data_IF_373716843221
#
_entry.id   IF_373716843221
#
_cell.length_a   1.000
_cell.length_b   1.000
_cell.length_c   1.000
_cell.angle_alpha   90.00
_cell.angle_beta   90.00
_cell.angle_gamma   90.00
#
_symmetry.space_group_name_H-M   'P 1'
#
loop_
_entity.id
_entity.type
_entity.pdbx_description
1 polymer ?
2 non-polymer ?
3 water ?
#
# COMPACT_ATOMS: atom_id res chain seq x y z
N UNK A 1 -4.68 -20.70 -5.13
CA UNK A 1 -5.15 -19.61 -4.19
C UNK A 1 -6.67 -19.57 -4.06
N UNK A 2 -7.18 -19.26 -2.87
CA UNK A 2 -8.61 -19.21 -2.62
C UNK A 2 -8.93 -18.03 -1.70
N UNK A 3 -10.09 -17.39 -1.92
CA UNK A 3 -10.58 -16.36 -1.04
C UNK A 3 -10.65 -16.87 0.40
N UNK A 4 -10.33 -15.97 1.33
CA UNK A 4 -10.47 -16.20 2.76
C UNK A 4 -10.95 -14.91 3.39
N UNK A 5 -11.83 -15.01 4.37
CA UNK A 5 -12.22 -13.89 5.16
C UNK A 5 -12.94 -14.30 6.41
N UNK A 6 -12.86 -13.47 7.44
CA UNK A 6 -13.54 -13.71 8.69
C UNK A 6 -13.99 -12.41 9.32
N UNK A 7 -15.11 -12.44 10.02
CA UNK A 7 -15.62 -11.35 10.79
C UNK A 7 -15.28 -11.59 12.28
N UNK A 8 -14.65 -10.61 12.91
CA UNK A 8 -14.25 -10.67 14.31
C UNK A 8 -15.04 -9.68 15.12
N UNK A 9 -15.82 -10.19 16.08
CA UNK A 9 -16.74 -9.37 16.83
C UNK A 9 -16.11 -8.90 18.14
N UNK A 10 -16.69 -7.89 18.79
CA UNK A 10 -16.18 -7.47 20.09
C UNK A 10 -16.14 -8.64 21.07
N UNK A 11 -15.05 -8.71 21.81
CA UNK A 11 -14.90 -9.67 22.91
C UNK A 11 -14.85 -11.12 22.52
N UNK A 12 -14.61 -11.40 21.26
CA UNK A 12 -14.48 -12.75 20.77
C UNK A 12 -13.22 -12.86 19.99
N UNK A 13 -12.23 -13.55 20.48
CA UNK A 13 -11.04 -13.92 19.73
C UNK A 13 -11.37 -15.03 18.76
N UNK A 14 -10.77 -14.98 17.58
CA UNK A 14 -11.00 -15.91 16.51
C UNK A 14 -9.71 -16.62 16.22
N UNK A 15 -9.70 -17.94 16.35
CA UNK A 15 -8.62 -18.83 15.98
C UNK A 15 -8.75 -19.16 14.51
N UNK A 16 -7.63 -19.13 13.82
CA UNK A 16 -7.54 -19.49 12.41
C UNK A 16 -6.38 -20.47 12.29
N UNK A 17 -6.64 -21.57 11.60
CA UNK A 17 -5.71 -22.63 11.37
C UNK A 17 -5.51 -22.77 9.87
N UNK A 18 -4.36 -22.32 9.32
CA UNK A 18 -4.04 -22.62 7.93
C UNK A 18 -4.08 -24.15 7.72
N UNK A 19 -4.43 -24.57 6.53
CA UNK A 19 -4.35 -25.98 6.16
C UNK A 19 -2.88 -26.44 6.24
N UNK A 20 -2.66 -27.73 6.34
CA UNK A 20 -1.29 -28.25 6.38
C UNK A 20 -0.53 -27.80 5.13
N UNK A 21 0.73 -27.41 5.29
CA UNK A 21 1.56 -26.98 4.17
C UNK A 21 0.96 -25.80 3.35
N UNK A 22 0.17 -24.98 4.03
CA UNK A 22 -0.49 -23.84 3.41
C UNK A 22 -0.37 -22.63 4.29
N UNK A 23 -0.75 -21.47 3.75
CA UNK A 23 -0.68 -20.23 4.46
C UNK A 23 -1.99 -19.49 4.36
N UNK A 24 -2.25 -18.61 5.32
CA UNK A 24 -3.28 -17.62 5.22
C UNK A 24 -2.58 -16.27 5.06
N UNK A 25 -2.97 -15.53 4.02
CA UNK A 25 -2.50 -14.17 3.78
C UNK A 25 -3.63 -13.26 4.15
N UNK A 26 -3.40 -12.33 5.05
CA UNK A 26 -4.34 -11.30 5.38
C UNK A 26 -3.96 -10.03 4.60
N UNK A 27 -4.91 -9.51 3.82
CA UNK A 27 -4.69 -8.35 2.97
C UNK A 27 -5.38 -7.10 3.48
N UNK A 28 -6.51 -7.21 4.16
CA UNK A 28 -7.25 -6.08 4.61
C UNK A 28 -7.97 -6.30 5.90
N UNK A 29 -8.08 -5.25 6.69
CA UNK A 29 -8.98 -5.21 7.84
C UNK A 29 -9.79 -3.97 7.73
N UNK A 30 -11.12 -4.11 7.84
CA UNK A 30 -12.01 -2.98 7.70
C UNK A 30 -13.04 -2.96 8.80
N UNK A 31 -13.42 -1.80 9.29
CA UNK A 31 -14.46 -1.67 10.26
C UNK A 31 -15.82 -1.91 9.63
N UNK A 32 -16.64 -2.70 10.33
CA UNK A 32 -18.04 -2.91 10.06
C UNK A 32 -18.75 -2.28 11.25
N UNK A 33 -19.07 -0.98 11.16
CA UNK A 33 -19.51 -0.25 12.33
C UNK A 33 -20.87 -0.67 12.76
N UNK A 34 -21.10 -0.68 14.07
CA UNK A 34 -22.39 -0.99 14.66
C UNK A 34 -23.03 0.25 15.26
N UNK A 35 -22.26 1.00 16.05
CA UNK A 35 -22.71 2.23 16.70
C UNK A 35 -21.65 3.29 16.39
N UNK A 36 -22.08 4.48 16.00
CA UNK A 36 -21.18 5.56 15.67
C UNK A 36 -20.29 5.87 16.87
N UNK A 37 -18.97 5.88 16.64
CA UNK A 37 -18.00 6.06 17.71
C UNK A 37 -16.68 6.47 17.16
N UNK A 38 -15.97 7.29 17.93
CA UNK A 38 -14.57 7.57 17.70
C UNK A 38 -13.59 6.66 18.40
N UNK A 39 -14.05 5.53 18.95
CA UNK A 39 -13.16 4.62 19.65
C UNK A 39 -11.99 4.18 18.77
N UNK A 40 -10.86 3.91 19.39
CA UNK A 40 -9.71 3.29 18.77
C UNK A 40 -9.89 1.81 18.85
N UNK A 41 -9.81 1.12 17.73
CA UNK A 41 -10.01 -0.32 17.62
C UNK A 41 -8.64 -0.92 17.33
N UNK A 42 -7.99 -1.41 18.39
CA UNK A 42 -6.64 -1.95 18.26
C UNK A 42 -6.76 -3.40 17.83
N UNK A 43 -6.11 -3.74 16.72
CA UNK A 43 -6.13 -5.08 16.19
C UNK A 43 -4.87 -5.81 16.61
N UNK A 44 -5.05 -7.03 17.11
CA UNK A 44 -3.94 -7.86 17.55
C UNK A 44 -3.97 -9.25 16.95
N UNK A 45 -2.80 -9.86 16.86
CA UNK A 45 -2.68 -11.25 16.52
C UNK A 45 -1.77 -11.92 17.51
N UNK A 46 -2.10 -13.17 17.89
CA UNK A 46 -1.24 -14.01 18.69
C UNK A 46 -0.76 -15.14 17.86
N UNK A 47 0.56 -15.36 17.83
CA UNK A 47 1.17 -16.48 17.15
C UNK A 47 2.21 -17.04 18.11
N UNK A 48 2.13 -18.34 18.38
CA UNK A 48 3.13 -19.01 19.23
C UNK A 48 3.34 -18.31 20.56
N UNK A 49 2.26 -17.86 21.20
CA UNK A 49 2.34 -17.24 22.50
C UNK A 49 2.82 -15.81 22.55
N UNK A 50 3.04 -15.19 21.39
CA UNK A 50 3.40 -13.79 21.30
C UNK A 50 2.27 -13.02 20.70
N UNK A 51 1.81 -11.95 21.37
CA UNK A 51 0.74 -11.08 20.93
C UNK A 51 1.33 -9.75 20.44
N UNK A 52 0.97 -9.39 19.22
CA UNK A 52 1.47 -8.22 18.53
C UNK A 52 0.31 -7.40 17.98
N UNK A 53 0.45 -6.08 18.04
CA UNK A 53 -0.47 -5.18 17.38
C UNK A 53 -0.21 -5.12 15.89
N UNK A 54 -1.29 -5.32 15.12
CA UNK A 54 -1.23 -5.27 13.66
C UNK A 54 -1.80 -3.97 13.08
N UNK A 55 -2.36 -3.12 13.91
CA UNK A 55 -2.84 -1.83 13.52
C UNK A 55 -3.93 -1.33 14.37
N UNK A 56 -4.28 -0.05 14.23
CA UNK A 56 -5.37 0.58 14.92
C UNK A 56 -6.33 1.18 13.91
N UNK A 57 -7.60 0.81 14.02
CA UNK A 57 -8.65 1.36 13.20
C UNK A 57 -9.48 2.35 13.97
N UNK A 58 -10.19 3.23 13.28
CA UNK A 58 -11.21 4.07 13.86
C UNK A 58 -12.20 4.46 12.77
N UNK A 59 -13.45 4.69 13.15
CA UNK A 59 -14.50 4.95 12.18
C UNK A 59 -14.23 6.20 11.39
N UNK A 60 -13.71 7.23 12.07
CA UNK A 60 -13.55 8.52 11.45
C UNK A 60 -12.24 8.73 10.73
N UNK A 61 -11.15 8.16 11.21
CA UNK A 61 -9.81 8.43 10.71
C UNK A 61 -9.14 7.29 9.98
N UNK A 62 -9.35 6.04 10.47
CA UNK A 62 -8.64 4.88 9.93
C UNK A 62 -9.61 3.73 9.74
N UNK A 63 -10.58 3.83 8.79
CA UNK A 63 -11.64 2.82 8.74
C UNK A 63 -11.18 1.48 8.14
N UNK A 64 -10.00 1.42 7.55
CA UNK A 64 -9.44 0.23 7.02
C UNK A 64 -7.93 0.33 6.96
N UNK A 65 -7.27 -0.82 6.92
CA UNK A 65 -5.83 -0.94 6.69
C UNK A 65 -5.61 -2.02 5.63
N UNK A 66 -4.67 -1.77 4.72
CA UNK A 66 -4.17 -2.73 3.77
C UNK A 66 -2.85 -3.30 4.27
N UNK A 67 -2.73 -4.63 4.27
CA UNK A 67 -1.69 -5.47 4.83
C UNK A 67 -1.04 -6.39 3.89
N UNK A 68 0.17 -6.86 4.22
CA UNK A 68 0.79 -8.03 3.61
C UNK A 68 1.24 -8.96 4.72
N UNK A 69 0.26 -9.59 5.37
CA UNK A 69 0.52 -10.50 6.49
C UNK A 69 0.41 -11.93 6.05
N UNK A 70 1.32 -12.78 6.51
CA UNK A 70 1.36 -14.18 6.17
C UNK A 70 1.46 -15.01 7.46
N UNK A 71 0.60 -16.03 7.54
CA UNK A 71 0.56 -16.96 8.67
C UNK A 71 0.66 -18.37 8.16
N UNK A 72 1.68 -19.09 8.62
CA UNK A 72 1.94 -20.45 8.23
C UNK A 72 1.39 -21.49 9.24
N UNK A 73 1.06 -21.01 10.43
CA UNK A 73 0.63 -21.85 11.54
C UNK A 73 -0.56 -21.18 12.18
N UNK A 74 -1.18 -21.84 13.13
CA UNK A 74 -2.33 -21.32 13.82
C UNK A 74 -2.05 -19.94 14.40
N UNK A 75 -3.06 -19.09 14.35
CA UNK A 75 -2.97 -17.74 14.90
C UNK A 75 -4.31 -17.32 15.44
N UNK A 76 -4.35 -16.26 16.25
CA UNK A 76 -5.56 -15.80 16.83
C UNK A 76 -5.71 -14.31 16.64
N UNK A 77 -6.84 -13.88 16.07
CA UNK A 77 -7.16 -12.49 15.86
C UNK A 77 -8.08 -11.99 16.93
N UNK A 78 -7.88 -10.77 17.37
CA UNK A 78 -8.73 -10.11 18.31
C UNK A 78 -8.66 -8.60 18.13
N UNK A 79 -9.65 -7.90 18.69
CA UNK A 79 -9.56 -6.46 18.68
C UNK A 79 -10.25 -5.89 19.86
N UNK A 80 -9.97 -4.61 20.14
CA UNK A 80 -10.42 -3.91 21.31
C UNK A 80 -11.71 -3.12 21.12
N UNK A 81 -12.30 -3.20 19.92
CA UNK A 81 -13.47 -2.41 19.69
C UNK A 81 -14.71 -2.96 20.39
N UNK A 82 -15.62 -2.08 20.77
CA UNK A 82 -16.91 -2.50 21.27
C UNK A 82 -18.09 -2.02 20.45
N UNK A 83 -17.83 -1.15 19.47
CA UNK A 83 -18.89 -0.49 18.68
C UNK A 83 -18.76 -0.85 17.18
N UNK A 84 -17.97 -1.85 16.85
CA UNK A 84 -17.78 -2.32 15.50
C UNK A 84 -17.29 -3.76 15.49
N UNK A 85 -17.58 -4.46 14.41
CA UNK A 85 -16.85 -5.64 14.03
C UNK A 85 -15.68 -5.29 13.14
N UNK A 86 -14.73 -6.18 13.02
CA UNK A 86 -13.64 -6.01 12.08
C UNK A 86 -13.70 -7.18 11.11
N UNK A 87 -13.72 -6.84 9.82
CA UNK A 87 -13.75 -7.82 8.76
C UNK A 87 -12.37 -7.96 8.18
N UNK A 88 -11.80 -9.14 8.26
CA UNK A 88 -10.47 -9.45 7.73
C UNK A 88 -10.63 -10.24 6.46
N UNK A 89 -9.91 -9.86 5.41
CA UNK A 89 -10.02 -10.53 4.12
C UNK A 89 -8.63 -10.78 3.58
N UNK A 90 -8.47 -11.84 2.81
CA UNK A 90 -7.25 -12.20 2.18
C UNK A 90 -7.44 -13.47 1.42
N UNK A 91 -6.49 -14.36 1.50
CA UNK A 91 -6.52 -15.59 0.68
C UNK A 91 -5.66 -16.67 1.30
N UNK A 92 -5.94 -17.91 0.95
CA UNK A 92 -5.15 -19.06 1.27
C UNK A 92 -4.32 -19.40 0.09
N UNK A 93 -3.12 -19.91 0.33
CA UNK A 93 -2.31 -20.44 -0.76
C UNK A 93 -1.40 -21.55 -0.23
N UNK A 94 -0.86 -22.42 -1.10
CA UNK A 94 0.13 -23.41 -0.68
C UNK A 94 1.38 -22.71 -0.11
N UNK A 95 2.06 -23.41 0.77
CA UNK A 95 3.28 -22.92 1.39
C UNK A 95 4.33 -23.98 1.53
N UNK A 96 4.72 -24.59 0.41
CA UNK A 96 5.78 -25.60 0.33
C UNK A 96 7.07 -25.04 -0.29
N UNK B 1 7.35 -19.67 3.38
CA UNK B 1 7.24 -18.48 4.30
C UNK B 1 6.82 -18.84 5.73
N UNK B 2 7.29 -18.08 6.71
CA UNK B 2 6.90 -18.25 8.11
C UNK B 2 6.63 -16.88 8.74
N UNK B 3 5.63 -16.76 9.59
CA UNK B 3 5.31 -15.54 10.33
C UNK B 3 6.54 -15.05 11.09
N UNK B 4 6.76 -13.75 11.10
CA UNK B 4 7.83 -13.11 11.84
C UNK B 4 7.30 -11.84 12.46
N UNK B 5 7.59 -11.56 13.71
CA UNK B 5 7.23 -10.31 14.32
C UNK B 5 8.05 -10.04 15.56
N UNK B 6 8.27 -8.75 15.84
CA UNK B 6 9.05 -8.34 17.00
C UNK B 6 8.49 -7.06 17.55
N UNK B 7 8.62 -6.93 18.85
CA UNK B 7 8.26 -5.75 19.60
C UNK B 7 9.53 -4.98 19.98
N UNK B 8 9.58 -3.70 19.65
CA UNK B 8 10.72 -2.85 19.90
C UNK B 8 10.29 -1.76 20.87
N UNK B 9 11.00 -1.71 22.00
CA UNK B 9 10.60 -0.86 23.09
C UNK B 9 11.40 0.45 23.08
N UNK B 10 10.93 1.48 23.80
CA UNK B 10 11.69 2.70 23.91
C UNK B 10 13.12 2.45 24.39
N UNK B 11 14.05 3.19 23.79
CA UNK B 11 15.45 3.30 24.25
C UNK B 11 16.25 2.04 24.04
N UNK B 12 15.68 1.03 23.39
CA UNK B 12 16.35 -0.25 23.21
C UNK B 12 16.35 -0.62 21.73
N UNK B 13 17.51 -1.00 21.23
CA UNK B 13 17.65 -1.47 19.87
C UNK B 13 17.43 -2.98 19.88
N UNK B 14 16.77 -3.47 18.83
CA UNK B 14 16.55 -4.90 18.63
C UNK B 14 17.40 -5.39 17.46
N UNK B 15 18.37 -6.26 17.72
CA UNK B 15 19.21 -6.85 16.72
C UNK B 15 18.58 -8.12 16.24
N UNK B 16 18.60 -8.33 14.95
CA UNK B 16 18.08 -9.48 14.25
C UNK B 16 19.16 -10.04 13.36
N UNK B 17 19.38 -11.36 13.37
CA UNK B 17 20.35 -11.99 12.50
C UNK B 17 19.64 -13.09 11.72
N UNK B 18 19.25 -12.82 10.45
CA UNK B 18 18.63 -13.86 9.65
C UNK B 18 19.57 -15.04 9.50
N UNK B 19 18.99 -16.23 9.37
CA UNK B 19 19.72 -17.39 8.91
C UNK B 19 20.36 -17.14 7.53
N UNK B 20 21.51 -17.76 7.29
CA UNK B 20 22.19 -17.62 6.02
C UNK B 20 21.26 -18.10 4.90
N UNK B 21 21.32 -17.44 3.74
CA UNK B 21 20.45 -17.78 2.61
C UNK B 21 18.93 -17.73 2.95
N UNK B 22 18.58 -16.88 3.92
CA UNK B 22 17.22 -16.55 4.23
C UNK B 22 17.07 -15.07 4.33
N UNK B 23 15.83 -14.58 4.25
CA UNK B 23 15.57 -13.19 4.43
C UNK B 23 14.49 -12.96 5.44
N UNK B 24 14.49 -11.79 6.05
CA UNK B 24 13.36 -11.25 6.78
C UNK B 24 12.71 -10.19 5.94
N UNK B 25 11.42 -10.36 5.73
CA UNK B 25 10.59 -9.37 5.06
C UNK B 25 9.77 -8.67 6.11
N UNK B 26 9.88 -7.37 6.25
CA UNK B 26 9.06 -6.61 7.16
C UNK B 26 7.99 -5.92 6.35
N UNK B 27 6.73 -6.14 6.68
CA UNK B 27 5.56 -5.67 5.98
C UNK B 27 4.84 -4.51 6.66
N UNK B 28 4.94 -4.45 8.00
CA UNK B 28 4.30 -3.39 8.69
C UNK B 28 4.98 -3.00 9.98
N UNK B 29 4.72 -1.77 10.37
CA UNK B 29 5.12 -1.26 11.68
C UNK B 29 3.94 -0.57 12.26
N UNK B 30 3.58 -0.87 13.51
CA UNK B 30 2.40 -0.32 14.17
C UNK B 30 2.75 0.10 15.59
N UNK B 31 2.17 1.19 16.04
CA UNK B 31 2.31 1.60 17.43
C UNK B 31 1.49 0.73 18.35
N UNK B 32 2.12 0.36 19.46
CA UNK B 32 1.50 -0.32 20.62
C UNK B 32 1.59 0.72 21.73
N UNK B 33 0.56 1.55 21.87
CA UNK B 33 0.64 2.69 22.74
C UNK B 33 0.66 2.28 24.20
N UNK B 34 1.43 3.06 24.99
CA UNK B 34 1.52 2.88 26.39
C UNK B 34 0.79 3.97 27.13
N UNK B 35 0.98 5.22 26.72
CA UNK B 35 0.20 6.35 27.26
C UNK B 35 -0.11 7.22 26.06
N UNK B 36 -1.25 7.90 26.12
CA UNK B 36 -1.70 8.77 25.06
C UNK B 36 -0.66 9.85 24.81
N UNK B 37 -0.27 10.03 23.54
CA UNK B 37 0.74 11.02 23.17
C UNK B 37 0.67 11.34 21.70
N UNK B 38 0.94 12.60 21.37
CA UNK B 38 1.14 13.06 20.01
C UNK B 38 2.55 13.01 19.52
N UNK B 39 3.45 12.37 20.26
CA UNK B 39 4.86 12.32 19.87
C UNK B 39 5.03 11.72 18.49
N UNK B 40 6.08 12.17 17.78
CA UNK B 40 6.56 11.54 16.58
C UNK B 40 7.50 10.43 16.95
N UNK B 41 7.25 9.25 16.40
CA UNK B 41 8.02 8.05 16.67
C UNK B 41 8.79 7.72 15.40
N UNK B 42 10.05 8.14 15.35
CA UNK B 42 10.86 7.94 14.16
C UNK B 42 11.48 6.55 14.20
N UNK B 43 11.26 5.77 13.16
CA UNK B 43 11.74 4.42 13.00
C UNK B 43 13.05 4.37 12.27
N UNK B 44 14.04 3.65 12.77
CA UNK B 44 15.29 3.50 12.13
C UNK B 44 15.77 2.07 12.00
N UNK B 45 16.56 1.79 10.97
CA UNK B 45 17.22 0.52 10.84
C UNK B 45 18.69 0.77 10.60
N UNK B 46 19.52 -0.05 11.22
CA UNK B 46 20.95 -0.07 11.02
C UNK B 46 21.30 -1.36 10.29
N UNK B 47 22.04 -1.27 9.19
CA UNK B 47 22.57 -2.40 8.48
C UNK B 47 24.05 -2.14 8.22
N UNK B 48 24.93 -2.79 9.00
CA UNK B 48 26.34 -2.49 8.94
C UNK B 48 26.57 -1.03 9.29
N UNK B 49 27.29 -0.29 8.43
CA UNK B 49 27.56 1.12 8.67
C UNK B 49 26.45 2.05 8.25
N UNK B 50 25.36 1.52 7.70
CA UNK B 50 24.22 2.35 7.26
C UNK B 50 23.19 2.49 8.35
N UNK B 51 22.59 3.64 8.49
CA UNK B 51 21.44 3.87 9.38
C UNK B 51 20.46 4.73 8.67
N UNK B 52 19.26 4.21 8.45
CA UNK B 52 18.24 4.84 7.63
C UNK B 52 16.95 4.94 8.37
N UNK B 53 16.26 6.07 8.19
CA UNK B 53 14.91 6.28 8.65
C UNK B 53 13.97 5.50 7.77
N UNK B 54 13.09 4.71 8.39
CA UNK B 54 12.13 3.87 7.69
C UNK B 54 10.70 4.27 7.98
N UNK B 55 10.50 5.42 8.58
CA UNK B 55 9.18 6.06 8.69
C UNK B 55 8.99 6.78 10.01
N UNK B 56 7.93 7.57 10.09
CA UNK B 56 7.57 8.30 11.27
C UNK B 56 6.13 7.98 11.61
N UNK B 57 5.90 7.43 12.82
CA UNK B 57 4.58 7.09 13.28
C UNK B 57 4.11 8.12 14.33
N UNK B 58 2.80 8.18 14.55
CA UNK B 58 2.22 8.93 15.66
C UNK B 58 0.89 8.36 16.01
N UNK B 59 0.49 8.40 17.27
CA UNK B 59 -0.75 7.75 17.71
C UNK B 59 -1.96 8.34 17.03
N UNK B 60 -1.96 9.66 16.81
CA UNK B 60 -3.14 10.31 16.31
C UNK B 60 -3.23 10.38 14.75
N UNK B 61 -2.09 10.49 14.06
CA UNK B 61 -2.09 10.70 12.62
C UNK B 61 -1.55 9.56 11.80
N UNK B 62 -0.52 8.86 12.29
CA UNK B 62 0.16 7.82 11.53
C UNK B 62 0.41 6.60 12.42
N UNK B 63 -0.65 5.89 12.86
CA UNK B 63 -0.43 4.84 13.85
C UNK B 63 0.24 3.57 13.31
N UNK B 64 0.27 3.42 11.99
CA UNK B 64 0.90 2.29 11.34
C UNK B 64 1.34 2.67 9.96
N UNK B 65 2.27 1.90 9.42
CA UNK B 65 2.75 1.99 8.04
C UNK B 65 2.81 0.57 7.50
N UNK B 66 2.44 0.43 6.23
CA UNK B 66 2.61 -0.78 5.46
C UNK B 66 3.75 -0.52 4.48
N UNK B 67 4.69 -1.41 4.35
CA UNK B 67 5.86 -1.30 3.49
C UNK B 67 6.38 -2.67 3.05
N UNK B 68 7.39 -2.70 2.20
CA UNK B 68 7.94 -3.91 1.58
C UNK B 68 9.45 -3.90 1.79
N UNK B 69 9.87 -4.23 3.02
CA UNK B 69 11.31 -4.19 3.38
C UNK B 69 11.89 -5.56 3.42
N UNK B 70 13.13 -5.71 3.00
CA UNK B 70 13.86 -6.97 2.94
C UNK B 70 15.23 -6.83 3.54
N UNK B 71 15.58 -7.77 4.43
CA UNK B 71 16.87 -7.84 5.09
C UNK B 71 17.44 -9.21 4.93
N UNK B 72 18.61 -9.33 4.34
CA UNK B 72 19.31 -10.56 4.11
C UNK B 72 20.40 -10.86 5.14
N UNK B 73 20.81 -9.84 5.90
CA UNK B 73 21.90 -9.90 6.85
C UNK B 73 21.50 -9.24 8.15
N UNK B 74 22.37 -9.33 9.16
CA UNK B 74 22.13 -8.68 10.42
C UNK B 74 21.65 -7.25 10.29
N UNK B 75 20.67 -6.86 11.08
CA UNK B 75 20.15 -5.55 11.14
C UNK B 75 19.68 -5.22 12.51
N UNK B 76 19.48 -3.94 12.81
CA UNK B 76 19.01 -3.51 14.10
C UNK B 76 17.92 -2.51 13.94
N UNK B 77 16.79 -2.74 14.61
CA UNK B 77 15.64 -1.84 14.62
C UNK B 77 15.64 -1.02 15.87
N UNK B 78 15.25 0.24 15.77
CA UNK B 78 15.08 1.12 16.90
C UNK B 78 14.09 2.20 16.57
N UNK B 79 13.61 2.91 17.57
CA UNK B 79 12.76 4.07 17.32
C UNK B 79 12.91 5.09 18.43
N UNK B 80 12.43 6.29 18.18
CA UNK B 80 12.58 7.42 19.07
C UNK B 80 11.40 7.64 20.02
N UNK B 81 10.41 6.74 19.99
CA UNK B 81 9.28 6.90 20.85
C UNK B 81 9.55 6.60 22.30
N UNK B 82 8.80 7.26 23.17
CA UNK B 82 8.88 6.95 24.61
C UNK B 82 7.55 6.58 25.22
N UNK B 83 6.47 6.73 24.45
CA UNK B 83 5.09 6.54 24.94
C UNK B 83 4.38 5.43 24.15
N UNK B 84 5.17 4.61 23.45
CA UNK B 84 4.68 3.47 22.74
C UNK B 84 5.83 2.52 22.43
N UNK B 85 5.47 1.23 22.23
CA UNK B 85 6.31 0.28 21.56
C UNK B 85 5.96 0.30 20.08
N UNK B 86 6.86 -0.25 19.28
CA UNK B 86 6.55 -0.44 17.86
C UNK B 86 6.65 -1.92 17.58
N UNK B 87 5.58 -2.44 16.96
CA UNK B 87 5.51 -3.82 16.57
C UNK B 87 5.76 -3.93 15.10
N UNK B 88 6.80 -4.64 14.70
CA UNK B 88 7.19 -4.85 13.33
C UNK B 88 6.82 -6.29 12.95
N UNK B 89 6.10 -6.45 11.83
CA UNK B 89 5.61 -7.74 11.46
C UNK B 89 5.86 -8.02 10.01
N UNK B 90 6.15 -9.25 9.67
CA UNK B 90 6.29 -9.67 8.30
C UNK B 90 6.47 -11.18 8.25
N UNK B 91 7.48 -11.66 7.57
CA UNK B 91 7.69 -13.10 7.36
C UNK B 91 9.14 -13.39 6.99
N UNK B 92 9.59 -14.60 7.24
CA UNK B 92 10.85 -15.13 6.82
C UNK B 92 10.63 -15.98 5.60
N UNK B 93 11.58 -15.96 4.68
CA UNK B 93 11.56 -16.78 3.50
C UNK B 93 12.96 -17.13 3.06
N UNK B 94 13.15 -18.18 2.23
CA UNK B 94 14.45 -18.46 1.65
C UNK B 94 14.93 -17.29 0.79
N UNK B 95 16.24 -17.19 0.62
CA UNK B 95 16.87 -16.19 -0.24
C UNK B 95 17.87 -16.80 -1.21
N UNK C 1 -1.79 -12.92 -17.44
CA UNK C 1 -2.48 -11.78 -16.75
C UNK C 1 -3.19 -10.82 -17.71
N UNK C 2 -4.36 -10.33 -17.32
CA UNK C 2 -5.16 -9.43 -18.16
C UNK C 2 -5.81 -8.37 -17.31
N UNK C 3 -5.95 -7.15 -17.82
CA UNK C 3 -6.68 -6.09 -17.15
C UNK C 3 -8.12 -6.52 -16.87
N UNK C 4 -8.65 -6.14 -15.70
CA UNK C 4 -10.02 -6.35 -15.33
C UNK C 4 -10.53 -5.10 -14.60
N UNK C 5 -11.79 -4.74 -14.84
CA UNK C 5 -12.44 -3.75 -14.04
C UNK C 5 -13.92 -3.74 -14.22
N UNK C 6 -14.62 -3.17 -13.26
CA UNK C 6 -16.09 -3.06 -13.27
C UNK C 6 -16.54 -1.81 -12.57
N UNK C 7 -17.66 -1.27 -13.02
CA UNK C 7 -18.32 -0.13 -12.39
C UNK C 7 -19.52 -0.65 -11.64
N UNK C 8 -19.63 -0.29 -10.35
CA UNK C 8 -20.71 -0.74 -9.47
C UNK C 8 -21.52 0.49 -9.09
N UNK C 9 -22.80 0.44 -9.43
CA UNK C 9 -23.67 1.58 -9.33
C UNK C 9 -24.47 1.53 -8.04
N UNK C 10 -25.04 2.68 -7.62
CA UNK C 10 -25.91 2.70 -6.46
C UNK C 10 -27.00 1.65 -6.58
N UNK C 11 -27.28 0.98 -5.48
CA UNK C 11 -28.46 0.13 -5.32
C UNK C 11 -28.44 -1.17 -6.08
N UNK C 12 -27.34 -1.49 -6.75
CA UNK C 12 -27.22 -2.68 -7.56
C UNK C 12 -25.96 -3.46 -7.25
N UNK C 13 -26.07 -4.78 -7.24
CA UNK C 13 -24.93 -5.63 -7.06
C UNK C 13 -24.37 -6.04 -8.40
N UNK C 14 -23.06 -6.09 -8.52
CA UNK C 14 -22.35 -6.55 -9.67
C UNK C 14 -21.74 -7.94 -9.41
N UNK C 15 -22.15 -8.93 -10.21
CA UNK C 15 -21.66 -10.27 -10.10
C UNK C 15 -20.48 -10.46 -11.00
N UNK C 16 -19.45 -11.10 -10.50
CA UNK C 16 -18.23 -11.40 -11.19
C UNK C 16 -17.91 -12.86 -11.03
N UNK C 17 -17.67 -13.57 -12.14
CA UNK C 17 -17.50 -15.00 -12.16
C UNK C 17 -16.13 -15.34 -12.72
N UNK C 18 -15.10 -15.63 -11.88
CA UNK C 18 -13.82 -16.06 -12.41
C UNK C 18 -14.01 -17.35 -13.23
N UNK C 19 -13.28 -17.48 -14.34
CA UNK C 19 -13.30 -18.73 -15.07
C UNK C 19 -12.62 -19.78 -14.22
N UNK C 20 -12.92 -21.06 -14.49
CA UNK C 20 -12.24 -22.18 -13.86
C UNK C 20 -10.71 -21.96 -13.98
N UNK C 21 -9.99 -22.28 -12.90
CA UNK C 21 -8.52 -22.14 -12.89
C UNK C 21 -8.01 -20.72 -13.17
N UNK C 22 -8.83 -19.72 -12.86
CA UNK C 22 -8.44 -18.32 -12.94
C UNK C 22 -8.83 -17.66 -11.64
N UNK C 23 -8.22 -16.50 -11.41
CA UNK C 23 -8.54 -15.67 -10.28
C UNK C 23 -8.84 -14.27 -10.79
N UNK C 24 -9.65 -13.53 -10.06
CA UNK C 24 -9.75 -12.11 -10.19
C UNK C 24 -9.06 -11.47 -9.00
N UNK C 25 -8.12 -10.60 -9.32
CA UNK C 25 -7.38 -9.81 -8.36
C UNK C 25 -7.95 -8.41 -8.37
N UNK C 26 -8.49 -7.94 -7.27
CA UNK C 26 -8.92 -6.57 -7.14
C UNK C 26 -7.80 -5.79 -6.47
N UNK C 27 -7.33 -4.74 -7.15
CA UNK C 27 -6.25 -3.88 -6.71
C UNK C 27 -6.70 -2.54 -6.18
N UNK C 28 -7.79 -1.99 -6.69
CA UNK C 28 -8.23 -0.68 -6.32
C UNK C 28 -9.73 -0.54 -6.39
N UNK C 29 -10.27 0.26 -5.48
CA UNK C 29 -11.63 0.75 -5.53
C UNK C 29 -11.60 2.23 -5.44
N UNK C 30 -12.24 2.92 -6.40
CA UNK C 30 -12.21 4.38 -6.44
C UNK C 30 -13.60 4.93 -6.63
N UNK C 31 -13.92 6.04 -5.98
CA UNK C 31 -15.17 6.72 -6.22
C UNK C 31 -15.16 7.41 -7.58
N UNK C 32 -16.26 7.24 -8.31
CA UNK C 32 -16.59 7.93 -9.55
C UNK C 32 -17.77 8.80 -9.16
N UNK C 33 -17.50 10.05 -8.72
CA UNK C 33 -18.54 10.82 -8.12
C UNK C 33 -19.52 11.32 -9.16
N UNK C 34 -20.80 11.37 -8.75
CA UNK C 34 -21.85 11.88 -9.58
C UNK C 34 -22.34 13.23 -9.08
N UNK C 35 -22.55 13.34 -7.78
CA UNK C 35 -22.93 14.57 -7.11
C UNK C 35 -22.00 14.74 -5.91
N UNK C 36 -21.52 15.94 -5.66
CA UNK C 36 -20.68 16.24 -4.53
C UNK C 36 -21.42 15.85 -3.25
N UNK C 37 -20.74 15.06 -2.39
CA UNK C 37 -21.34 14.52 -1.19
C UNK C 37 -20.27 14.10 -0.21
N UNK C 38 -20.58 14.29 1.08
CA UNK C 38 -19.80 13.73 2.18
C UNK C 38 -20.21 12.34 2.62
N UNK C 39 -21.10 11.67 1.89
CA UNK C 39 -21.60 10.36 2.33
C UNK C 39 -20.45 9.37 2.49
N UNK C 40 -20.65 8.43 3.42
CA UNK C 40 -19.80 7.27 3.58
C UNK C 40 -20.32 6.20 2.63
N UNK C 41 -19.42 5.64 1.83
CA UNK C 41 -19.72 4.64 0.83
C UNK C 41 -19.09 3.33 1.31
N UNK C 42 -19.90 2.47 1.92
CA UNK C 42 -19.38 1.24 2.49
C UNK C 42 -19.39 0.17 1.38
N UNK C 43 -18.25 -0.44 1.13
CA UNK C 43 -18.04 -1.43 0.13
C UNK C 43 -18.19 -2.82 0.72
N UNK C 44 -18.92 -3.68 0.04
CA UNK C 44 -19.10 -5.06 0.46
C UNK C 44 -18.84 -6.04 -0.66
N UNK C 45 -18.41 -7.23 -0.27
CA UNK C 45 -18.33 -8.36 -1.17
C UNK C 45 -19.11 -9.50 -0.57
N UNK C 46 -19.85 -10.21 -1.41
CA UNK C 46 -20.57 -11.41 -1.02
C UNK C 46 -19.94 -12.55 -1.78
N UNK C 47 -19.52 -13.59 -1.03
CA UNK C 47 -18.90 -14.78 -1.60
C UNK C 47 -19.53 -15.96 -0.86
N UNK C 48 -20.23 -16.80 -1.62
CA UNK C 48 -20.84 -17.99 -1.07
C UNK C 48 -21.65 -17.76 0.18
N UNK C 49 -22.50 -16.73 0.18
CA UNK C 49 -23.38 -16.54 1.32
C UNK C 49 -22.75 -15.86 2.54
N UNK C 50 -21.46 -15.49 2.46
CA UNK C 50 -20.88 -14.58 3.41
C UNK C 50 -20.77 -13.18 2.80
N UNK C 51 -21.16 -12.15 3.55
CA UNK C 51 -20.98 -10.77 3.14
C UNK C 51 -19.97 -10.11 4.10
N UNK C 52 -18.96 -9.52 3.51
CA UNK C 52 -17.88 -8.86 4.26
C UNK C 52 -17.70 -7.42 3.77
N UNK C 53 -17.46 -6.50 4.70
CA UNK C 53 -17.07 -5.14 4.37
C UNK C 53 -15.62 -5.12 3.96
N UNK C 54 -15.34 -4.49 2.82
CA UNK C 54 -13.99 -4.37 2.27
C UNK C 54 -13.49 -2.95 2.23
N UNK C 55 -14.21 -2.03 2.87
CA UNK C 55 -13.74 -0.68 3.12
C UNK C 55 -14.83 0.32 3.08
N UNK C 56 -14.51 1.54 3.50
CA UNK C 56 -15.40 2.67 3.47
C UNK C 56 -14.72 3.81 2.70
N UNK C 57 -15.34 4.26 1.63
CA UNK C 57 -14.86 5.38 0.85
C UNK C 57 -15.66 6.64 1.17
N UNK C 58 -15.08 7.80 0.84
CA UNK C 58 -15.81 9.05 0.91
C UNK C 58 -15.11 10.04 -0.01
N UNK C 59 -15.86 10.95 -0.62
CA UNK C 59 -15.29 11.86 -1.60
C UNK C 59 -14.22 12.75 -1.00
N UNK C 60 -14.44 13.19 0.25
CA UNK C 60 -13.55 14.14 0.85
C UNK C 60 -12.33 13.55 1.59
N UNK C 61 -12.48 12.36 2.21
CA UNK C 61 -11.46 11.78 3.05
C UNK C 61 -10.82 10.53 2.51
N UNK C 62 -11.62 9.64 1.88
CA UNK C 62 -11.14 8.34 1.44
C UNK C 62 -11.59 8.03 0.03
N UNK C 63 -11.08 8.75 -1.00
CA UNK C 63 -11.70 8.61 -2.33
C UNK C 63 -11.35 7.31 -3.05
N UNK C 64 -10.33 6.60 -2.56
CA UNK C 64 -9.91 5.36 -3.10
C UNK C 64 -9.21 4.52 -2.01
N UNK C 65 -9.18 3.22 -2.26
CA UNK C 65 -8.45 2.25 -1.49
C UNK C 65 -7.62 1.37 -2.41
N UNK C 66 -6.38 1.06 -2.03
CA UNK C 66 -5.56 0.09 -2.71
C UNK C 66 -5.55 -1.20 -1.90
N UNK C 67 -5.79 -2.31 -2.60
CA UNK C 67 -6.08 -3.65 -2.14
C UNK C 67 -5.20 -4.72 -2.69
N UNK C 68 -5.08 -5.85 -1.99
CA UNK C 68 -4.59 -7.11 -2.56
C UNK C 68 -5.62 -8.20 -2.33
N UNK C 69 -6.74 -8.13 -3.05
CA UNK C 69 -7.82 -9.10 -2.93
C UNK C 69 -7.78 -10.09 -4.04
N UNK C 70 -8.11 -11.34 -3.73
CA UNK C 70 -8.10 -12.46 -4.65
C UNK C 70 -9.40 -13.22 -4.50
N UNK C 71 -10.05 -13.47 -5.63
CA UNK C 71 -11.28 -14.23 -5.70
C UNK C 71 -11.13 -15.36 -6.72
N UNK C 72 -11.33 -16.60 -6.28
CA UNK C 72 -11.23 -17.78 -7.11
C UNK C 72 -12.62 -18.27 -7.58
N UNK C 73 -13.69 -17.79 -6.94
CA UNK C 73 -15.06 -18.21 -7.22
C UNK C 73 -15.95 -17.00 -7.33
N UNK C 74 -17.14 -17.20 -7.84
CA UNK C 74 -18.08 -16.14 -8.05
C UNK C 74 -18.29 -15.29 -6.84
N UNK C 75 -18.36 -13.97 -7.04
CA UNK C 75 -18.59 -13.04 -6.00
C UNK C 75 -19.45 -11.90 -6.49
N UNK C 76 -20.02 -11.11 -5.58
CA UNK C 76 -20.78 -9.95 -5.88
C UNK C 76 -20.29 -8.75 -5.10
N UNK C 77 -20.10 -7.64 -5.80
CA UNK C 77 -19.72 -6.38 -5.22
C UNK C 77 -20.92 -5.48 -5.12
N UNK C 78 -21.03 -4.75 -4.03
CA UNK C 78 -22.07 -3.79 -3.80
C UNK C 78 -21.54 -2.69 -2.90
N UNK C 79 -22.23 -1.56 -2.85
CA UNK C 79 -21.88 -0.50 -1.97
C UNK C 79 -23.07 0.29 -1.55
N UNK C 80 -22.92 1.09 -0.50
CA UNK C 80 -23.99 1.88 0.08
C UNK C 80 -24.14 3.32 -0.44
N UNK C 81 -23.31 3.66 -1.41
CA UNK C 81 -23.34 5.02 -1.92
C UNK C 81 -24.54 5.30 -2.78
N UNK C 82 -25.01 6.56 -2.78
CA UNK C 82 -26.02 6.97 -3.72
C UNK C 82 -25.63 8.14 -4.59
N UNK C 83 -24.48 8.74 -4.33
CA UNK C 83 -24.00 9.94 -5.05
C UNK C 83 -22.70 9.68 -5.78
N UNK C 84 -22.37 8.42 -5.96
CA UNK C 84 -21.21 7.99 -6.71
C UNK C 84 -21.37 6.57 -7.16
N UNK C 85 -20.64 6.20 -8.22
CA UNK C 85 -20.33 4.84 -8.55
C UNK C 85 -19.00 4.48 -7.90
N UNK C 86 -18.72 3.19 -7.81
CA UNK C 86 -17.42 2.74 -7.39
C UNK C 86 -16.83 1.91 -8.50
N UNK C 87 -15.61 2.25 -8.92
CA UNK C 87 -14.91 1.57 -9.96
C UNK C 87 -13.86 0.68 -9.35
N UNK C 88 -13.97 -0.63 -9.60
CA UNK C 88 -13.06 -1.63 -9.07
C UNK C 88 -12.19 -2.08 -10.21
N UNK C 89 -10.87 -2.10 -9.98
CA UNK C 89 -9.93 -2.42 -11.01
C UNK C 89 -8.90 -3.38 -10.50
N UNK C 90 -8.36 -4.20 -11.39
CA UNK C 90 -7.35 -5.16 -11.06
C UNK C 90 -7.00 -5.95 -12.26
N UNK C 91 -6.93 -7.26 -12.12
CA UNK C 91 -6.47 -8.14 -13.21
C UNK C 91 -6.94 -9.55 -12.97
N UNK C 92 -7.02 -10.32 -14.05
CA UNK C 92 -7.22 -11.76 -14.03
C UNK C 92 -5.87 -12.40 -14.17
N UNK C 93 -5.69 -13.52 -13.46
CA UNK C 93 -4.49 -14.29 -13.59
C UNK C 93 -4.82 -15.78 -13.47
N UNK C 94 -3.91 -16.67 -13.94
CA UNK C 94 -4.14 -18.09 -13.75
C UNK C 94 -4.14 -18.44 -12.25
N UNK C 95 -4.85 -19.51 -11.90
CA UNK C 95 -4.88 -19.97 -10.53
C UNK C 95 -4.18 -21.32 -10.23
N UNK D 1 12.69 -7.29 -16.48
CA UNK D 1 11.95 -6.09 -15.99
C UNK D 1 12.67 -4.79 -16.30
N UNK D 2 11.91 -3.73 -16.65
CA UNK D 2 12.46 -2.45 -17.04
C UNK D 2 11.64 -1.33 -16.44
N UNK D 3 12.30 -0.23 -16.04
CA UNK D 3 11.62 0.98 -15.59
C UNK D 3 10.66 1.44 -16.74
N UNK D 4 9.51 1.98 -16.34
CA UNK D 4 8.54 2.58 -17.22
C UNK D 4 7.95 3.81 -16.55
N UNK D 5 7.72 4.88 -17.31
CA UNK D 5 6.96 5.98 -16.80
C UNK D 5 6.56 6.94 -17.88
N UNK D 6 5.49 7.69 -17.62
CA UNK D 6 4.97 8.67 -18.57
C UNK D 6 4.36 9.85 -17.83
N UNK D 7 4.52 11.04 -18.40
CA UNK D 7 3.89 12.27 -17.93
C UNK D 7 2.63 12.56 -18.78
N UNK D 8 1.50 12.76 -18.12
CA UNK D 8 0.21 12.98 -18.76
C UNK D 8 -0.24 14.40 -18.42
N UNK D 9 -0.41 15.22 -19.46
CA UNK D 9 -0.73 16.61 -19.28
C UNK D 9 -2.24 16.84 -19.41
N UNK D 10 -2.72 18.03 -19.01
CA UNK D 10 -4.13 18.35 -19.13
C UNK D 10 -4.62 18.15 -20.56
N UNK D 11 -5.85 17.64 -20.65
CA UNK D 11 -6.66 17.65 -21.85
C UNK D 11 -6.32 16.53 -22.82
N UNK D 12 -5.16 15.87 -22.64
CA UNK D 12 -4.65 14.94 -23.62
C UNK D 12 -4.55 13.54 -23.07
N UNK D 13 -4.84 12.55 -23.89
CA UNK D 13 -4.74 11.19 -23.45
C UNK D 13 -3.41 10.67 -23.94
N UNK D 14 -2.77 9.83 -23.12
CA UNK D 14 -1.60 9.09 -23.51
C UNK D 14 -1.90 7.62 -23.75
N UNK D 15 -1.68 7.14 -24.99
CA UNK D 15 -1.98 5.77 -25.36
C UNK D 15 -0.69 4.99 -25.28
N UNK D 16 -0.71 3.89 -24.52
CA UNK D 16 0.41 3.04 -24.23
C UNK D 16 0.09 1.63 -24.72
N UNK D 17 1.04 1.05 -25.45
CA UNK D 17 0.88 -0.26 -26.07
C UNK D 17 1.95 -1.19 -25.50
N UNK D 18 1.60 -2.11 -24.58
CA UNK D 18 2.54 -3.12 -24.14
C UNK D 18 3.10 -3.89 -25.33
N UNK D 19 4.40 -4.22 -25.25
CA UNK D 19 5.03 -5.01 -26.29
C UNK D 19 4.39 -6.40 -26.29
N UNK D 20 4.51 -7.13 -27.39
CA UNK D 20 3.93 -8.46 -27.51
C UNK D 20 4.38 -9.34 -26.34
N UNK D 21 3.45 -10.12 -25.78
CA UNK D 21 3.74 -11.02 -24.65
C UNK D 21 4.37 -10.32 -23.43
N UNK D 22 4.05 -9.04 -23.24
CA UNK D 22 4.58 -8.27 -22.12
C UNK D 22 3.48 -7.48 -21.49
N UNK D 23 3.79 -6.97 -20.30
CA UNK D 23 2.87 -6.23 -19.47
C UNK D 23 3.47 -4.90 -19.12
N UNK D 24 2.60 -3.93 -18.88
CA UNK D 24 2.96 -2.71 -18.22
C UNK D 24 2.31 -2.74 -16.85
N UNK D 25 3.12 -2.56 -15.81
CA UNK D 25 2.68 -2.42 -14.45
C UNK D 25 2.75 -0.97 -14.06
N UNK D 26 1.64 -0.38 -13.65
CA UNK D 26 1.62 0.93 -13.08
C UNK D 26 1.62 0.82 -11.58
N UNK D 27 2.60 1.45 -10.94
CA UNK D 27 2.81 1.43 -9.49
C UNK D 27 2.40 2.69 -8.79
N UNK D 28 2.56 3.85 -9.43
CA UNK D 28 2.26 5.09 -8.79
C UNK D 28 1.78 6.13 -9.78
N UNK D 29 0.91 7.01 -9.32
CA UNK D 29 0.56 8.24 -9.99
C UNK D 29 0.77 9.38 -9.02
N UNK D 30 1.48 10.41 -9.45
CA UNK D 30 1.85 11.56 -8.59
C UNK D 30 1.57 12.87 -9.32
N UNK D 31 1.05 13.86 -8.61
CA UNK D 31 0.90 15.17 -9.18
C UNK D 31 2.20 15.89 -9.35
N UNK D 32 2.37 16.48 -10.53
CA UNK D 32 3.44 17.42 -10.86
C UNK D 32 2.75 18.78 -11.00
N UNK D 33 2.68 19.54 -9.91
CA UNK D 33 1.86 20.74 -9.91
C UNK D 33 2.46 21.84 -10.76
N UNK D 34 1.58 22.59 -11.44
CA UNK D 34 2.00 23.71 -12.27
C UNK D 34 1.57 25.02 -11.60
N UNK D 35 0.33 25.11 -11.15
CA UNK D 35 -0.21 26.23 -10.42
C UNK D 35 -0.86 25.72 -9.16
N UNK D 36 -0.65 26.39 -8.02
CA UNK D 36 -1.25 25.98 -6.76
C UNK D 36 -2.77 25.94 -6.92
N UNK D 37 -3.37 24.81 -6.54
CA UNK D 37 -4.80 24.58 -6.74
C UNK D 37 -5.27 23.47 -5.84
N UNK D 38 -6.51 23.61 -5.35
CA UNK D 38 -7.22 22.55 -4.67
C UNK D 38 -8.07 21.69 -5.57
N UNK D 39 -7.91 21.80 -6.89
CA UNK D 39 -8.74 21.04 -7.81
C UNK D 39 -8.63 19.54 -7.55
N UNK D 40 -9.71 18.83 -7.84
CA UNK D 40 -9.69 17.38 -7.89
C UNK D 40 -9.24 16.94 -9.25
N UNK D 41 -8.24 16.07 -9.30
CA UNK D 41 -7.66 15.55 -10.53
C UNK D 41 -8.08 14.09 -10.64
N UNK D 42 -9.12 13.86 -11.42
CA UNK D 42 -9.65 12.51 -11.56
C UNK D 42 -8.88 11.77 -12.61
N UNK D 43 -8.29 10.64 -12.26
CA UNK D 43 -7.51 9.82 -13.15
C UNK D 43 -8.38 8.75 -13.77
N UNK D 44 -8.26 8.57 -15.07
CA UNK D 44 -8.97 7.52 -15.78
C UNK D 44 -8.08 6.71 -16.68
N UNK D 45 -8.50 5.45 -16.88
CA UNK D 45 -7.89 4.60 -17.87
C UNK D 45 -8.98 4.08 -18.78
N UNK D 46 -8.68 4.03 -20.08
CA UNK D 46 -9.60 3.44 -21.06
C UNK D 46 -8.91 2.20 -21.62
N UNK D 47 -9.63 1.07 -21.57
CA UNK D 47 -9.15 -0.20 -22.08
C UNK D 47 -10.31 -0.83 -22.82
N UNK D 48 -10.11 -1.08 -24.11
CA UNK D 48 -11.17 -1.62 -24.95
C UNK D 48 -12.23 -0.53 -25.00
N UNK D 49 -13.50 -0.90 -24.76
CA UNK D 49 -14.57 0.07 -24.77
C UNK D 49 -14.62 1.02 -23.54
N UNK D 50 -13.89 0.66 -22.49
CA UNK D 50 -14.35 0.97 -21.15
C UNK D 50 -13.43 1.97 -20.51
N UNK D 51 -14.03 3.02 -19.93
CA UNK D 51 -13.30 4.07 -19.21
C UNK D 51 -13.66 3.93 -17.74
N UNK D 52 -12.62 3.79 -16.92
CA UNK D 52 -12.76 3.59 -15.48
C UNK D 52 -11.91 4.60 -14.75
N UNK D 53 -12.44 5.11 -13.64
CA UNK D 53 -11.71 5.93 -12.71
C UNK D 53 -10.74 5.11 -11.92
N UNK D 54 -9.48 5.53 -11.88
CA UNK D 54 -8.44 4.85 -11.15
C UNK D 54 -7.94 5.65 -9.95
N UNK D 55 -8.60 6.75 -9.62
CA UNK D 55 -8.30 7.52 -8.44
C UNK D 55 -8.49 8.98 -8.62
N UNK D 56 -8.51 9.72 -7.51
CA UNK D 56 -8.60 11.15 -7.51
C UNK D 56 -7.45 11.71 -6.71
N UNK D 57 -6.66 12.56 -7.34
CA UNK D 57 -5.56 13.26 -6.72
C UNK D 57 -5.94 14.69 -6.39
N UNK D 58 -5.19 15.30 -5.46
CA UNK D 58 -5.27 16.75 -5.25
C UNK D 58 -3.96 17.18 -4.61
N UNK D 59 -3.56 18.44 -4.88
CA UNK D 59 -2.27 18.92 -4.44
C UNK D 59 -2.15 18.91 -2.92
N UNK D 60 -3.24 19.24 -2.24
CA UNK D 60 -3.19 19.41 -0.81
C UNK D 60 -3.48 18.15 0.02
N UNK D 61 -4.34 17.26 -0.49
CA UNK D 61 -4.85 16.13 0.29
C UNK D 61 -4.37 14.79 -0.24
N UNK D 62 -4.29 14.62 -1.57
CA UNK D 62 -4.01 13.33 -2.17
C UNK D 62 -2.99 13.47 -3.30
N UNK D 63 -1.73 13.82 -2.99
CA UNK D 63 -0.82 14.19 -4.06
C UNK D 63 -0.25 13.00 -4.85
N UNK D 64 -0.47 11.77 -4.35
CA UNK D 64 -0.06 10.59 -5.05
C UNK D 64 -0.90 9.40 -4.58
N UNK D 65 -0.94 8.37 -5.42
CA UNK D 65 -1.55 7.07 -5.13
C UNK D 65 -0.56 5.99 -5.54
N UNK D 66 -0.47 4.93 -4.72
CA UNK D 66 0.26 3.73 -5.02
C UNK D 66 -0.76 2.66 -5.40
N UNK D 67 -0.45 1.99 -6.54
CA UNK D 67 -1.23 1.05 -7.32
C UNK D 67 -0.59 -0.23 -7.57
N UNK D 68 -1.40 -1.27 -7.84
CA UNK D 68 -0.93 -2.53 -8.44
C UNK D 68 -1.77 -2.79 -9.67
N UNK D 69 -1.53 -2.03 -10.75
CA UNK D 69 -2.25 -2.18 -11.99
C UNK D 69 -1.40 -2.87 -13.01
N UNK D 70 -2.03 -3.71 -13.82
CA UNK D 70 -1.38 -4.50 -14.85
C UNK D 70 -2.19 -4.38 -16.15
N UNK D 71 -1.47 -4.14 -17.25
CA UNK D 71 -2.05 -4.00 -18.58
C UNK D 71 -1.31 -4.91 -19.52
N UNK D 72 -2.08 -5.74 -20.24
CA UNK D 72 -1.58 -6.66 -21.24
C UNK D 72 -1.82 -6.15 -22.68
N UNK D 73 -2.72 -5.18 -22.84
CA UNK D 73 -3.13 -4.65 -24.14
C UNK D 73 -3.13 -3.14 -24.06
N UNK D 74 -3.30 -2.50 -25.22
CA UNK D 74 -3.33 -1.07 -25.28
C UNK D 74 -4.28 -0.45 -24.28
N UNK D 75 -3.84 0.65 -23.69
CA UNK D 75 -4.62 1.39 -22.74
C UNK D 75 -4.32 2.87 -22.90
N UNK D 76 -5.23 3.71 -22.42
CA UNK D 76 -5.09 5.15 -22.52
C UNK D 76 -5.30 5.80 -21.17
N UNK D 77 -4.33 6.60 -20.75
CA UNK D 77 -4.39 7.34 -19.49
C UNK D 77 -4.76 8.77 -19.75
N UNK D 78 -5.63 9.33 -18.93
CA UNK D 78 -6.04 10.71 -19.01
C UNK D 78 -6.42 11.16 -17.61
N UNK D 79 -6.59 12.47 -17.43
CA UNK D 79 -7.05 13.00 -16.17
C UNK D 79 -7.74 14.32 -16.39
N UNK D 80 -8.49 14.76 -15.40
CA UNK D 80 -9.31 15.95 -15.44
C UNK D 80 -8.62 17.20 -14.89
N UNK D 81 -7.33 17.10 -14.53
CA UNK D 81 -6.66 18.26 -13.98
C UNK D 81 -6.31 19.29 -15.02
N UNK D 82 -6.29 20.55 -14.61
CA UNK D 82 -5.81 21.60 -15.48
C UNK D 82 -4.66 22.40 -14.92
N UNK D 83 -4.30 22.18 -13.66
CA UNK D 83 -3.26 22.93 -12.95
C UNK D 83 -2.13 22.03 -12.49
N UNK D 84 -2.07 20.82 -13.04
CA UNK D 84 -1.02 19.87 -12.77
C UNK D 84 -0.95 18.87 -13.89
N UNK D 85 0.24 18.29 -14.06
CA UNK D 85 0.44 17.07 -14.81
C UNK D 85 0.38 15.90 -13.85
N UNK D 86 0.18 14.70 -14.39
CA UNK D 86 0.25 13.50 -13.57
C UNK D 86 1.32 12.61 -14.13
N UNK D 87 2.24 12.20 -13.26
CA UNK D 87 3.33 11.36 -13.65
C UNK D 87 3.04 9.95 -13.14
N UNK D 88 2.98 9.01 -14.10
CA UNK D 88 2.73 7.62 -13.82
C UNK D 88 4.06 6.87 -13.94
N UNK D 89 4.33 5.98 -12.98
CA UNK D 89 5.56 5.23 -12.99
C UNK D 89 5.26 3.77 -12.66
N UNK D 90 6.09 2.88 -13.17
CA UNK D 90 5.98 1.48 -12.93
C UNK D 90 7.08 0.77 -13.63
N UNK D 91 6.75 -0.33 -14.29
CA UNK D 91 7.75 -1.19 -14.96
C UNK D 91 7.08 -2.08 -16.01
N UNK D 92 7.86 -2.52 -16.99
CA UNK D 92 7.48 -3.51 -17.95
C UNK D 92 8.06 -4.83 -17.54
N UNK D 93 7.34 -5.91 -17.84
CA UNK D 93 7.83 -7.25 -17.58
C UNK D 93 7.20 -8.23 -18.56
N UNK D 94 7.74 -9.45 -18.73
CA UNK D 94 7.08 -10.45 -19.57
C UNK D 94 5.71 -10.84 -19.02
N UNK D 95 4.81 -11.28 -19.90
CA UNK D 95 3.70 -12.22 -19.58
C UNK D 95 2.28 -11.62 -19.37
N UNK E 1 18.49 -11.77 -3.17
CA UNK E 1 18.04 -10.38 -2.81
C UNK E 1 18.83 -9.82 -1.62
N UNK E 2 19.13 -8.51 -1.68
CA UNK E 2 19.94 -7.84 -0.67
C UNK E 2 19.33 -6.51 -0.32
N UNK E 3 19.42 -6.11 0.95
CA UNK E 3 19.06 -4.78 1.40
C UNK E 3 19.77 -3.72 0.56
N UNK E 4 19.05 -2.63 0.28
CA UNK E 4 19.61 -1.46 -0.34
C UNK E 4 18.95 -0.24 0.27
N UNK E 5 19.69 0.85 0.40
CA UNK E 5 19.13 2.13 0.71
C UNK E 5 20.10 3.24 0.52
N UNK E 6 19.57 4.45 0.43
CA UNK E 6 20.40 5.68 0.32
C UNK E 6 19.70 6.84 0.96
N UNK E 7 20.48 7.77 1.49
CA UNK E 7 19.98 9.03 2.04
C UNK E 7 20.34 10.13 1.01
N UNK E 8 19.34 10.90 0.62
CA UNK E 8 19.47 11.97 -0.34
C UNK E 8 19.27 13.30 0.35
N UNK E 9 20.33 14.14 0.31
CA UNK E 9 20.30 15.39 1.01
C UNK E 9 19.83 16.54 0.13
N UNK E 10 19.49 17.70 0.72
CA UNK E 10 19.13 18.86 -0.08
C UNK E 10 20.20 19.20 -1.12
N UNK E 11 19.72 19.52 -2.33
CA UNK E 11 20.57 20.14 -3.36
C UNK E 11 21.59 19.17 -3.96
N UNK E 12 21.44 17.88 -3.68
CA UNK E 12 22.35 16.87 -4.17
C UNK E 12 21.56 15.75 -4.78
N UNK E 13 22.00 15.33 -5.97
CA UNK E 13 21.44 14.20 -6.63
C UNK E 13 22.26 12.98 -6.23
N UNK E 14 21.59 11.85 -6.07
CA UNK E 14 22.20 10.58 -5.86
C UNK E 14 22.05 9.73 -7.11
N UNK E 15 23.16 9.33 -7.71
CA UNK E 15 23.19 8.43 -8.83
C UNK E 15 23.31 7.01 -8.30
N UNK E 16 22.50 6.13 -8.87
CA UNK E 16 22.44 4.72 -8.50
C UNK E 16 22.54 3.93 -9.79
N UNK E 17 23.45 2.96 -9.80
CA UNK E 17 23.76 2.19 -11.00
C UNK E 17 23.54 0.72 -10.66
N UNK E 18 22.41 0.12 -11.07
CA UNK E 18 22.21 -1.32 -10.84
C UNK E 18 23.36 -2.10 -11.47
N UNK E 19 23.77 -3.18 -10.82
CA UNK E 19 24.79 -4.05 -11.38
C UNK E 19 24.21 -4.70 -12.65
N UNK E 20 25.10 -5.16 -13.54
CA UNK E 20 24.66 -5.82 -14.75
C UNK E 20 23.70 -6.97 -14.43
N UNK E 21 22.63 -7.10 -15.22
CA UNK E 21 21.63 -8.15 -15.02
C UNK E 21 20.98 -8.15 -13.62
N UNK E 22 20.92 -6.98 -12.99
CA UNK E 22 20.30 -6.82 -11.69
C UNK E 22 19.38 -5.61 -11.72
N UNK E 23 18.54 -5.52 -10.69
CA UNK E 23 17.61 -4.46 -10.51
C UNK E 23 17.77 -3.83 -9.15
N UNK E 24 17.37 -2.56 -9.05
CA UNK E 24 17.15 -1.94 -7.76
C UNK E 24 15.65 -1.72 -7.61
N UNK E 25 15.06 -2.24 -6.54
CA UNK E 25 13.70 -1.98 -6.17
C UNK E 25 13.66 -0.96 -5.04
N UNK E 26 12.92 0.12 -5.25
CA UNK E 26 12.70 1.12 -4.21
C UNK E 26 11.30 0.87 -3.62
N UNK E 27 11.25 0.65 -2.31
CA UNK E 27 10.04 0.34 -1.57
C UNK E 27 9.47 1.50 -0.78
N UNK E 28 10.33 2.40 -0.29
CA UNK E 28 9.86 3.46 0.55
C UNK E 28 10.78 4.67 0.44
N UNK E 29 10.15 5.84 0.58
CA UNK E 29 10.86 7.09 0.80
C UNK E 29 10.29 7.72 2.05
N UNK E 30 11.18 8.11 2.96
CA UNK E 30 10.78 8.72 4.22
C UNK E 30 11.55 9.99 4.49
N UNK E 31 10.88 10.95 5.10
CA UNK E 31 11.57 12.16 5.52
C UNK E 31 12.42 11.95 6.74
N UNK E 32 13.65 12.49 6.70
CA UNK E 32 14.58 12.54 7.85
C UNK E 32 14.73 14.03 8.11
N UNK E 33 13.89 14.57 8.98
CA UNK E 33 13.81 16.01 9.14
C UNK E 33 15.05 16.58 9.81
N UNK E 34 15.43 17.77 9.38
CA UNK E 34 16.58 18.47 9.92
C UNK E 34 16.12 19.69 10.72
N UNK E 35 15.19 20.46 10.16
CA UNK E 35 14.57 21.62 10.78
C UNK E 35 13.06 21.44 10.61
N UNK E 36 12.29 21.77 11.64
CA UNK E 36 10.83 21.63 11.55
C UNK E 36 10.33 22.55 10.42
N UNK E 37 9.52 22.02 9.53
CA UNK E 37 9.05 22.75 8.35
C UNK E 37 7.82 22.10 7.76
N UNK E 38 6.92 22.95 7.25
CA UNK E 38 5.81 22.56 6.44
C UNK E 38 6.08 22.46 4.96
N UNK E 39 7.34 22.58 4.54
CA UNK E 39 7.67 22.60 3.12
C UNK E 39 7.18 21.32 2.45
N UNK E 40 6.82 21.45 1.16
CA UNK E 40 6.55 20.32 0.31
C UNK E 40 7.88 19.86 -0.28
N UNK E 41 8.17 18.57 -0.15
CA UNK E 41 9.41 17.97 -0.59
C UNK E 41 9.07 17.10 -1.78
N UNK E 42 9.29 17.64 -2.98
CA UNK E 42 8.95 16.91 -4.19
C UNK E 42 10.09 16.00 -4.55
N UNK E 43 9.77 14.70 -4.70
CA UNK E 43 10.73 13.68 -5.04
C UNK E 43 10.75 13.48 -6.53
N UNK E 44 11.93 13.37 -7.11
CA UNK E 44 12.07 13.10 -8.53
C UNK E 44 13.08 12.01 -8.81
N UNK E 45 12.86 11.30 -9.90
CA UNK E 45 13.81 10.41 -10.47
C UNK E 45 14.08 10.77 -11.92
N UNK E 46 15.35 10.70 -12.31
CA UNK E 46 15.75 10.90 -13.70
C UNK E 46 16.29 9.58 -14.21
N UNK E 47 15.74 9.09 -15.32
CA UNK E 47 16.18 7.89 -15.99
C UNK E 47 16.31 8.21 -17.46
N UNK E 48 17.51 8.03 -18.01
CA UNK E 48 17.76 8.28 -19.41
C UNK E 48 17.28 9.65 -19.87
N UNK E 49 17.56 10.66 -19.06
CA UNK E 49 17.25 12.03 -19.43
C UNK E 49 15.80 12.46 -19.25
N UNK E 50 14.95 11.57 -18.73
CA UNK E 50 13.55 11.92 -18.40
C UNK E 50 13.43 12.03 -16.91
N UNK E 51 12.86 13.15 -16.43
CA UNK E 51 12.69 13.43 -15.01
C UNK E 51 11.19 13.36 -14.69
N UNK E 52 10.87 12.51 -13.72
CA UNK E 52 9.50 12.26 -13.32
C UNK E 52 9.39 12.47 -11.81
N UNK E 53 8.26 13.07 -11.41
CA UNK E 53 7.91 13.21 -10.01
C UNK E 53 7.41 11.87 -9.50
N UNK E 54 7.99 11.43 -8.37
CA UNK E 54 7.62 10.16 -7.74
C UNK E 54 6.92 10.34 -6.40
N UNK E 55 6.58 11.56 -6.05
CA UNK E 55 5.74 11.88 -4.92
C UNK E 55 6.13 13.16 -4.26
N UNK E 56 5.27 13.60 -3.34
CA UNK E 56 5.50 14.78 -2.53
C UNK E 56 5.37 14.36 -1.07
N UNK E 57 6.44 14.64 -0.30
CA UNK E 57 6.42 14.42 1.12
C UNK E 57 6.28 15.72 1.87
N UNK E 58 5.86 15.65 3.12
CA UNK E 58 5.90 16.78 4.03
C UNK E 58 5.91 16.23 5.44
N UNK E 59 6.52 16.99 6.34
CA UNK E 59 6.72 16.56 7.70
C UNK E 59 5.39 16.29 8.39
N UNK E 60 4.43 17.19 8.16
CA UNK E 60 3.18 17.11 8.87
C UNK E 60 2.09 16.21 8.26
N UNK E 61 2.05 16.11 6.93
CA UNK E 61 0.96 15.40 6.26
C UNK E 61 1.37 14.15 5.52
N UNK E 62 2.58 14.12 4.94
CA UNK E 62 3.02 13.00 4.09
C UNK E 62 4.45 12.60 4.41
N UNK E 63 4.69 12.03 5.62
CA UNK E 63 6.08 11.83 6.05
C UNK E 63 6.82 10.69 5.37
N UNK E 64 6.05 9.79 4.70
CA UNK E 64 6.64 8.73 3.96
C UNK E 64 5.65 8.27 2.88
N UNK E 65 6.21 7.59 1.88
CA UNK E 65 5.44 6.95 0.80
C UNK E 65 5.97 5.53 0.63
N UNK E 66 5.04 4.58 0.42
CA UNK E 66 5.39 3.22 0.06
C UNK E 66 5.11 3.03 -1.44
N UNK E 67 6.10 2.44 -2.11
CA UNK E 67 6.32 2.30 -3.53
C UNK E 67 6.58 0.95 -3.99
N UNK E 68 6.29 0.64 -5.26
CA UNK E 68 6.78 -0.55 -5.92
C UNK E 68 7.53 -0.10 -7.18
N UNK E 69 8.71 0.47 -6.99
CA UNK E 69 9.52 0.98 -8.12
C UNK E 69 10.65 0.04 -8.44
N UNK E 70 10.93 -0.14 -9.71
CA UNK E 70 11.97 -1.02 -10.22
C UNK E 70 12.82 -0.26 -11.25
N UNK E 71 14.14 -0.38 -11.12
CA UNK E 71 15.10 0.25 -12.00
C UNK E 71 16.11 -0.78 -12.47
N UNK E 72 16.24 -0.88 -13.80
CA UNK E 72 17.18 -1.81 -14.44
C UNK E 72 18.44 -1.10 -14.92
N UNK E 73 18.40 0.24 -15.02
CA UNK E 73 19.50 1.05 -15.52
C UNK E 73 19.75 2.20 -14.59
N UNK E 74 20.87 2.88 -14.81
CA UNK E 74 21.24 4.01 -14.01
C UNK E 74 20.12 5.01 -13.86
N UNK E 75 19.97 5.53 -12.64
CA UNK E 75 18.98 6.52 -12.32
C UNK E 75 19.51 7.49 -11.31
N UNK E 76 18.85 8.64 -11.20
CA UNK E 76 19.28 9.68 -10.28
C UNK E 76 18.09 10.13 -9.45
N UNK E 77 18.24 10.09 -8.13
CA UNK E 77 17.23 10.57 -7.20
C UNK E 77 17.58 11.96 -6.72
N UNK E 78 16.55 12.80 -6.59
CA UNK E 78 16.72 14.14 -6.07
C UNK E 78 15.43 14.60 -5.46
N UNK E 79 15.45 15.65 -4.67
CA UNK E 79 14.25 16.21 -4.12
C UNK E 79 14.42 17.70 -3.89
N UNK E 80 13.28 18.39 -3.69
CA UNK E 80 13.24 19.83 -3.58
C UNK E 80 13.29 20.34 -2.14
N UNK E 81 13.46 19.44 -1.18
CA UNK E 81 13.48 19.83 0.20
C UNK E 81 14.77 20.56 0.59
N UNK E 82 14.64 21.49 1.53
CA UNK E 82 15.81 22.09 2.11
C UNK E 82 15.93 21.92 3.61
N UNK E 83 14.90 21.36 4.25
CA UNK E 83 14.84 21.21 5.70
C UNK E 83 14.73 19.75 6.11
N UNK E 84 15.06 18.84 5.19
CA UNK E 84 15.02 17.40 5.44
C UNK E 84 15.86 16.68 4.42
N UNK E 85 16.37 15.51 4.81
CA UNK E 85 16.87 14.50 3.90
C UNK E 85 15.72 13.54 3.59
N UNK E 86 15.88 12.78 2.52
CA UNK E 86 14.92 11.74 2.19
C UNK E 86 15.67 10.46 2.10
N UNK E 87 15.20 9.45 2.87
CA UNK E 87 15.84 8.15 2.91
C UNK E 87 15.00 7.20 2.06
N UNK E 88 15.65 6.60 1.09
CA UNK E 88 15.05 5.61 0.19
C UNK E 88 15.55 4.25 0.60
N UNK E 89 14.63 3.29 0.74
CA UNK E 89 15.01 1.94 1.09
C UNK E 89 14.33 0.95 0.14
N UNK E 90 14.99 -0.17 -0.10
CA UNK E 90 14.44 -1.21 -0.88
C UNK E 90 15.41 -2.36 -0.91
N UNK E 91 15.63 -2.93 -2.08
CA UNK E 91 16.48 -4.14 -2.21
C UNK E 91 16.98 -4.27 -3.65
N UNK E 92 18.08 -5.01 -3.82
CA UNK E 92 18.62 -5.42 -5.09
C UNK E 92 18.26 -6.85 -5.34
N UNK E 93 18.04 -7.20 -6.60
CA UNK E 93 17.77 -8.58 -6.98
C UNK E 93 18.19 -8.84 -8.42
N UNK E 94 18.33 -10.11 -8.84
CA UNK E 94 18.62 -10.38 -10.25
C UNK E 94 17.51 -9.89 -11.17
N UNK E 95 17.87 -9.61 -12.42
CA UNK E 95 16.91 -9.22 -13.43
C UNK E 95 16.60 -10.23 -14.55
X LIG F 1 3.89 -12.14 -14.81
#
# INVERSE_FOLDING_TARGET
MEFWGVAVTPKNATKVTPEEDSLVHISQASLDCTVKSGESVVLSVTVGGAKLVIGTLSQDKFPQISFDLVFDKEFELSHSGTKANVHFIGYKSPNL
MEFWGVAVTPKNATKVTPEEDSLVHISQASLDCTVKSGESVVLSVTVGGAKLVIGTLSQDKFPQISFDLVFDKEFELSHSGTKANVHFIGYKSPNL
MEFWGVAVTPKNATKVTPEEDSLVHISQASLDCTVKSGESVVLSVTVGGAKLVIGTLSQDKFPQISFDLVFDKEFELSHSGTKANVHFIGYKSPNL
MEFWGVAVTPKNATKVTPEEDSLVHISQASLDCTVKSGESVVLSVTVGGAKLVIGTLSQDKFPQISFDLVFDKEFELSHSGTKANVHFIGYKSPNL
MEFWGVAVTPKNATKVTPEEDSLVHISQASLDCTVKSGESVVLSVTVGGAKLVIGTLSQDKFPQISFDLVFDKEFELSHSGTKANVHFIGYKSPNL
NA NA
#
